data_IF_482326264136
#
_entry.id   IF_482326264136
#
_cell.length_a   1.000
_cell.length_b   1.000
_cell.length_c   1.000
_cell.angle_alpha   90.00
_cell.angle_beta   90.00
_cell.angle_gamma   90.00
#
_symmetry.space_group_name_H-M   'P 1'
#
loop_
_entity.id
_entity.type
_entity.pdbx_description
1 polymer ?
#
# COMPACT_ATOMS: atom_id res chain seq x y z
N UNK A 1 23.56 27.39 5.05
CA UNK A 1 23.34 26.72 3.70
C UNK A 1 22.20 25.99 4.50
N UNK A 2 21.57 26.86 4.72
CA UNK A 2 19.85 26.37 4.92
C UNK A 2 18.79 26.26 4.34
N UNK A 3 19.29 26.35 2.81
CA UNK A 3 18.00 26.85 1.70
C UNK A 3 17.78 25.48 1.14
N UNK A 4 17.90 24.63 1.44
CA UNK A 4 17.57 23.23 0.21
C UNK A 4 16.82 22.30 1.55
N UNK A 5 16.43 22.03 2.72
CA UNK A 5 15.48 21.62 3.32
C UNK A 5 14.11 21.48 3.36
N UNK A 6 13.59 22.24 2.16
CA UNK A 6 12.53 22.80 2.04
C UNK A 6 11.97 21.88 0.64
N UNK A 7 12.64 21.22 0.30
CA UNK A 7 12.55 20.18 -1.16
C UNK A 7 11.78 18.93 -0.69
N UNK A 8 11.85 18.41 0.16
CA UNK A 8 11.84 16.78 1.01
C UNK A 8 10.57 16.25 0.40
N UNK A 9 9.34 17.12 -0.22
CA UNK A 9 7.69 16.55 -0.33
C UNK A 9 7.47 16.56 -2.28
N UNK A 10 8.73 16.39 -2.54
CA UNK A 10 9.27 16.31 -4.46
C UNK A 10 8.20 14.64 -4.57
N UNK A 11 8.52 13.71 -4.38
CA UNK A 11 8.24 12.14 -4.56
C UNK A 11 6.35 12.47 -4.64
N UNK A 12 6.06 12.70 -3.95
CA UNK A 12 4.13 12.30 -3.35
C UNK A 12 3.56 13.60 -4.53
N UNK A 13 4.22 14.61 -4.95
CA UNK A 13 3.66 15.67 -5.45
C UNK A 13 4.22 15.47 -7.29
N UNK A 14 5.41 14.86 -7.64
CA UNK A 14 5.59 14.19 -8.75
C UNK A 14 4.84 12.69 -9.10
N UNK A 15 4.31 11.62 -8.09
CA UNK A 15 3.37 11.28 -8.81
C UNK A 15 2.00 11.61 -8.57
N UNK A 16 1.71 12.51 -7.90
CA UNK A 16 0.29 13.42 -8.32
C UNK A 16 -0.21 14.00 -9.62
N UNK A 17 1.48 14.76 -10.01
CA UNK A 17 1.51 15.09 -11.49
C UNK A 17 0.75 13.81 -12.72
N UNK A 18 2.46 12.67 -12.03
CA UNK A 18 2.13 11.49 -13.46
C UNK A 18 0.67 11.17 -13.40
N UNK A 19 -0.34 11.25 -12.09
CA UNK A 19 -1.49 10.31 -12.14
C UNK A 19 -2.30 12.01 -12.82
N UNK A 20 -2.86 12.46 -12.74
CA UNK A 20 -2.89 13.92 -13.63
C UNK A 20 -2.98 13.69 -14.68
N UNK A 21 -1.43 13.65 -15.49
CA UNK A 21 -1.53 13.49 -16.73
C UNK A 21 -2.36 12.30 -17.22
N UNK A 22 -1.61 11.09 -16.63
CA UNK A 22 -2.66 10.02 -17.07
C UNK A 22 -4.23 9.76 -16.91
N UNK A 23 -4.78 10.82 -15.63
CA UNK A 23 -5.99 11.40 -16.24
C UNK A 23 -6.56 11.85 -17.12
N UNK A 24 -5.55 12.74 -17.63
CA UNK A 24 -5.83 13.65 -18.74
C UNK A 24 -5.70 12.74 -20.17
N UNK A 25 -4.87 11.90 -19.99
CA UNK A 25 -4.78 11.33 -21.34
C UNK A 25 -6.38 10.66 -21.75
N UNK A 26 -6.74 10.10 -20.53
CA UNK A 26 -8.12 9.57 -20.58
C UNK A 26 -9.06 10.28 -20.78
N UNK A 27 -9.01 11.41 -20.37
CA UNK A 27 -10.12 12.69 -20.66
C UNK A 27 -9.73 12.25 -22.12
N UNK A 28 -9.37 12.88 -22.42
CA UNK A 28 -8.89 13.58 -23.80
C UNK A 28 -9.13 11.89 -24.91
N UNK A 29 -8.91 10.65 -24.68
CA UNK A 29 -9.56 9.50 -25.04
C UNK A 29 -10.75 9.65 -25.51
N UNK A 30 -11.47 9.67 -24.77
CA UNK A 30 -13.01 10.00 -23.92
C UNK A 30 -13.01 10.65 -25.43
N UNK A 31 -12.73 12.33 -24.75
CA UNK A 31 -13.52 13.24 -25.74
C UNK A 31 -13.51 12.59 -27.65
N UNK A 32 -12.07 12.02 -27.68
CA UNK A 32 -12.03 11.90 -28.90
C UNK A 32 -12.91 10.32 -29.44
N UNK A 33 -13.30 9.43 -28.56
CA UNK A 33 -14.43 8.65 -28.95
C UNK A 33 -15.39 8.69 -28.72
N UNK A 34 -16.21 10.19 -28.01
CA UNK A 34 -17.34 10.61 -28.57
C UNK A 34 -17.05 11.71 -29.54
N UNK A 35 -16.01 12.05 -30.08
CA UNK A 35 -16.48 12.88 -31.05
C UNK A 35 -16.02 12.23 -32.79
N UNK A 36 -15.39 10.74 -32.32
CA UNK A 36 -15.65 9.99 -33.76
C UNK A 36 -16.65 9.37 -34.11
N UNK A 37 -17.52 8.42 -32.90
CA UNK A 37 -18.93 8.30 -32.77
C UNK A 37 -19.94 9.36 -32.86
N UNK A 38 -19.86 10.50 -32.83
CA UNK A 38 -20.42 11.64 -33.32
C UNK A 38 -20.49 11.90 -35.05
N UNK A 39 -19.35 11.60 -35.31
CA UNK A 39 -18.61 11.62 -37.36
C UNK A 39 -19.28 10.99 -37.60
N UNK A 40 -19.52 9.64 -36.87
CA UNK A 40 -19.69 8.37 -37.44
C UNK A 40 -21.43 8.34 -37.71
N UNK A 41 -22.52 8.75 -37.16
CA UNK A 41 -23.50 9.08 -36.86
C UNK A 41 -24.01 10.02 -37.90
N UNK A 42 -23.04 11.35 -38.33
CA UNK A 42 -23.44 11.99 -39.14
C UNK A 42 -23.16 11.56 -40.76
N UNK A 43 -22.35 10.72 -40.66
CA UNK A 43 -21.87 10.25 -42.12
C UNK A 43 -22.85 9.53 -42.30
N UNK A 44 -23.25 8.56 -41.63
CA UNK A 44 -24.62 7.98 -41.41
C UNK A 44 -25.99 8.29 -41.76
N UNK A 45 -26.18 9.87 -41.37
CA UNK A 45 -27.35 10.34 -41.62
C UNK A 45 -27.17 11.06 -43.12
N UNK A 46 -26.23 11.51 -43.57
CA UNK A 46 -25.87 12.11 -44.64
C UNK A 46 -26.02 11.23 -46.07
N UNK A 47 -25.48 9.82 -46.07
CA UNK A 47 -25.68 8.82 -47.00
C UNK A 47 -27.48 8.52 -46.58
N UNK A 48 -28.00 8.88 -45.60
CA UNK A 48 -29.56 8.57 -45.85
C UNK A 48 -30.45 9.99 -46.36
N UNK A 49 -29.50 10.71 -46.20
CA UNK A 49 -30.28 12.32 -47.10
C UNK A 49 -29.94 12.58 -48.46
N UNK A 50 -31.17 12.96 -48.86
CA UNK A 50 -30.78 12.89 -50.74
C UNK A 50 -30.36 14.60 -50.54
N UNK A 51 -29.36 14.29 -51.39
CA UNK A 51 -28.46 15.37 -52.10
C UNK A 51 -29.58 16.65 -52.68
N UNK A 52 -30.13 16.40 -53.91
CA UNK A 52 -30.87 17.10 -54.16
C UNK A 52 -32.57 16.82 -53.75
N UNK A 53 -33.27 17.96 -53.28
CA UNK A 53 -34.53 17.97 -53.18
C UNK A 53 -35.50 17.53 -54.72
N UNK A 54 -36.02 16.64 -55.70
CA UNK A 54 -36.88 17.13 -56.44
C UNK A 54 -37.70 18.38 -56.45
N UNK A 55 -37.42 19.35 -57.47
CA UNK A 55 -37.51 20.23 -57.91
C UNK A 55 -39.03 19.86 -58.49
N UNK A 56 -40.44 19.97 -58.19
CA UNK A 56 -41.40 20.16 -58.42
C UNK A 56 -41.94 20.61 -60.18
N UNK A 57 -41.29 19.49 -61.07
CA UNK A 57 -41.45 19.94 -62.22
C UNK A 57 -42.77 20.17 -62.56
N UNK A 58 -43.20 21.20 -63.04
CA UNK A 58 -44.94 21.10 -63.22
C UNK A 58 -44.60 19.83 -64.42
N UNK A 59 -45.18 18.99 -64.83
CA UNK A 59 -44.88 18.18 -65.86
C UNK A 59 -46.03 18.32 -66.97
N UNK A 60 -46.91 19.48 -66.63
CA UNK A 60 -47.54 19.86 -67.75
C UNK A 60 -46.81 21.02 -68.63
N UNK A 61 -46.28 21.29 -68.33
CA UNK A 61 -45.12 22.33 -69.11
C UNK A 61 -44.05 21.60 -70.09
N UNK A 62 -43.61 20.41 -70.00
CA UNK A 62 -42.81 19.37 -70.97
C UNK A 62 -44.21 18.52 -71.74
N UNK A 63 -45.35 18.33 -70.96
CA UNK A 63 -46.25 17.78 -71.84
C UNK A 63 -47.21 18.50 -72.70
N UNK A 64 -47.04 20.01 -72.33
CA UNK A 64 -47.71 20.70 -72.84
C UNK A 64 -46.75 20.83 -74.61
N UNK A 65 -45.67 21.33 -74.50
CA UNK A 65 -45.06 21.87 -75.64
C UNK A 65 -44.65 20.46 -76.52
N UNK A 66 -44.22 19.59 -75.95
CA UNK A 66 -44.56 18.32 -76.76
C UNK A 66 -45.87 17.46 -77.43
N UNK A 67 -47.12 18.07 -76.76
CA UNK A 67 -48.17 18.07 -77.14
C UNK A 67 -48.52 18.87 -78.58
N UNK A 68 -48.19 20.42 -77.92
CA UNK A 68 -48.40 21.24 -78.93
C UNK A 68 -47.69 20.93 -80.35
N UNK A 69 -46.38 20.40 -80.76
CA UNK A 69 -45.38 20.33 -81.40
C UNK A 69 -46.25 18.97 -82.28
N UNK A 70 -46.77 18.21 -81.43
CA UNK A 70 -47.53 16.90 -82.62
C UNK A 70 -48.84 17.54 -83.08
N UNK A 71 -49.19 18.29 -82.15
CA UNK A 71 -50.62 19.29 -82.82
C UNK A 71 -50.40 20.41 -84.34
N UNK A 72 -49.36 20.80 -84.44
CA UNK A 72 -49.00 21.60 -85.42
C UNK A 72 -48.11 20.68 -87.06
N UNK A 73 -47.77 19.42 -86.37
CA UNK A 73 -47.51 18.63 -87.04
C UNK A 73 -48.56 17.68 -88.32
N UNK A 74 -49.53 17.41 -87.03
CA UNK A 74 -50.74 16.92 -87.66
C UNK A 74 -51.31 17.93 -88.59
N UNK A 75 -51.54 19.60 -88.35
CA UNK A 75 -52.00 20.33 -88.96
C UNK A 75 -51.22 20.25 -90.09
N UNK A 76 -49.61 20.20 -90.03
CA UNK A 76 -49.33 20.25 -91.58
C UNK A 76 -49.58 19.11 -92.37
N UNK A 77 -49.80 18.21 -91.76
CA UNK A 77 -50.51 16.84 -92.57
C UNK A 77 -51.27 17.07 -93.45
N UNK A 78 -52.58 17.62 -92.78
CA UNK A 78 -53.64 17.79 -93.40
C UNK A 78 -53.49 18.93 -94.45
N UNK A 79 -53.09 20.20 -94.11
CA UNK A 79 -52.51 20.87 -95.01
C UNK A 79 -51.91 20.93 -96.18
N UNK A 80 -50.93 20.13 -96.22
CA UNK A 80 -50.16 19.15 -97.09
C UNK A 80 -51.48 17.95 -98.19
N UNK A 81 -52.20 17.77 -97.74
CA UNK A 81 -53.10 17.22 -98.21
C UNK A 81 -53.88 17.86 -99.21
N UNK A 82 -54.09 18.97 -98.94
CA UNK A 82 -55.32 20.47 -99.65
C UNK A 82 -54.45 20.96 -100.44
N UNK A 83 -53.24 21.21 -100.01
CA UNK A 83 -52.63 22.45 -100.76
C UNK A 83 -51.21 22.01 -101.35
N UNK A 84 -50.68 23.09 -101.95
CA UNK A 84 -49.33 22.37 -102.63
C UNK A 84 -48.24 22.93 -101.80
N UNK A 85 -46.96 22.47 -101.75
CA UNK A 85 -45.97 22.81 -100.71
C UNK A 85 -45.69 24.59 -100.67
N UNK A 86 -45.71 24.87 -101.22
CA UNK A 86 -45.76 26.46 -101.84
C UNK A 86 -47.17 27.32 -100.99
N UNK A 87 -47.97 26.62 -100.98
CA UNK A 87 -49.37 27.44 -100.28
C UNK A 87 -48.31 28.50 -99.09
N UNK A 88 -48.96 29.86 -98.88
CA UNK A 88 -48.90 30.20 -97.39
C UNK A 88 -49.25 29.72 -96.47
N UNK A 89 -50.20 29.00 -95.85
CA UNK A 89 -50.38 27.99 -94.93
C UNK A 89 -49.81 27.06 -94.69
N UNK A 90 -48.78 26.63 -95.73
CA UNK A 90 -47.97 25.79 -95.54
C UNK A 90 -46.81 25.83 -95.41
N UNK A 91 -46.63 26.81 -95.29
CA UNK A 91 -44.99 27.89 -95.10
C UNK A 91 -45.00 28.31 -93.59
N UNK A 92 -46.47 28.73 -93.00
CA UNK A 92 -46.47 29.19 -92.25
C UNK A 92 -46.68 28.32 -90.88
N UNK A 93 -46.86 27.42 -91.16
CA UNK A 93 -47.13 26.09 -90.11
C UNK A 93 -45.65 25.59 -90.08
N UNK A 94 -44.92 25.26 -90.96
CA UNK A 94 -43.32 25.05 -90.98
C UNK A 94 -42.82 25.87 -90.37
N UNK A 95 -43.08 27.07 -90.58
CA UNK A 95 -42.43 28.26 -89.98
C UNK A 95 -42.52 27.89 -88.35
N UNK A 96 -43.61 27.68 -88.13
CA UNK A 96 -44.18 27.45 -85.92
C UNK A 96 -43.41 26.63 -85.83
N UNK A 97 -43.76 25.02 -86.38
CA UNK A 97 -42.57 24.15 -86.09
C UNK A 97 -41.50 24.21 -86.30
N UNK A 98 -40.48 24.41 -86.77
CA UNK A 98 -38.97 25.28 -86.64
C UNK A 98 -38.62 26.48 -85.93
N UNK A 99 -39.92 27.03 -85.40
CA UNK A 99 -39.90 27.84 -84.49
C UNK A 99 -39.72 27.52 -82.92
N UNK A 100 -40.71 26.79 -83.31
CA UNK A 100 -41.02 25.92 -81.40
C UNK A 100 -39.82 24.38 -81.47
N UNK A 101 -39.23 23.88 -82.51
CA UNK A 101 -38.26 22.78 -82.33
C UNK A 101 -36.93 23.58 -82.09
N UNK A 102 -36.81 24.97 -82.27
CA UNK A 102 -35.67 25.92 -82.15
C UNK A 102 -36.07 26.44 -80.86
N UNK A 103 -37.22 26.70 -80.74
CA UNK A 103 -36.81 27.13 -78.70
C UNK A 103 -36.74 25.47 -78.30
N UNK A 104 -37.10 24.48 -78.41
CA UNK A 104 -37.00 23.72 -77.69
C UNK A 104 -35.17 23.35 -77.29
N UNK A 105 -35.10 23.38 -78.56
CA UNK A 105 -33.19 23.22 -78.88
C UNK A 105 -32.41 24.66 -78.10
N UNK A 106 -33.24 25.90 -78.02
CA UNK A 106 -32.11 26.83 -77.55
C UNK A 106 -32.85 27.16 -76.08
N UNK A 107 -33.80 26.29 -75.55
CA UNK A 107 -34.14 26.82 -74.37
C UNK A 107 -34.38 25.59 -73.55
N UNK A 108 -33.66 24.50 -73.97
CA UNK A 108 -33.65 23.17 -73.62
C UNK A 108 -34.27 23.20 -71.61
N UNK A 109 -34.63 22.40 -71.15
CA UNK A 109 -35.15 22.83 -69.35
C UNK A 109 -34.10 22.36 -69.09
N UNK A 110 -33.69 23.25 -68.07
CA UNK A 110 -32.74 23.03 -67.30
C UNK A 110 -32.76 21.43 -66.36
N UNK A 111 -32.02 20.50 -66.90
CA UNK A 111 -31.72 19.15 -66.71
C UNK A 111 -31.75 19.05 -65.15
N UNK A 112 -32.75 18.00 -64.33
CA UNK A 112 -32.69 17.88 -63.41
C UNK A 112 -31.55 17.87 -62.10
N UNK A 113 -31.16 18.69 -62.13
CA UNK A 113 -30.18 19.70 -60.72
C UNK A 113 -31.36 20.33 -59.89
N UNK A 114 -32.29 19.01 -59.07
CA UNK A 114 -32.50 19.17 -58.39
C UNK A 114 -32.16 20.55 -57.36
N UNK A 115 -32.95 20.85 -56.72
CA UNK A 115 -32.17 22.26 -55.89
C UNK A 115 -31.44 21.24 -54.62
N UNK A 116 -30.46 22.46 -54.45
CA UNK A 116 -29.32 21.91 -53.57
C UNK A 116 -30.24 21.74 -52.05
N UNK A 117 -30.18 19.98 -51.21
CA UNK A 117 -31.14 20.28 -50.29
C UNK A 117 -30.37 21.13 -49.20
N UNK A 118 -31.05 21.80 -48.33
CA UNK A 118 -30.43 22.45 -47.46
C UNK A 118 -30.31 22.16 -45.93
N UNK A 119 -30.68 20.42 -46.39
CA UNK A 119 -30.26 20.09 -44.61
C UNK A 119 -28.88 18.85 -45.28
N UNK A 120 -28.97 18.73 -46.30
CA UNK A 120 -27.49 18.00 -46.90
C UNK A 120 -26.44 19.06 -46.41
N UNK A 121 -26.79 20.53 -46.83
CA UNK A 121 -25.31 21.22 -46.71
C UNK A 121 -25.28 21.42 -45.45
N UNK A 122 -26.09 21.65 -44.37
CA UNK A 122 -25.98 21.43 -43.33
C UNK A 122 -25.56 20.44 -42.46
N UNK A 123 -25.82 19.18 -42.68
CA UNK A 123 -25.12 18.15 -42.27
C UNK A 123 -23.74 17.69 -42.69
N UNK A 124 -23.48 17.94 -43.92
CA UNK A 124 -22.07 18.29 -44.30
C UNK A 124 -21.06 19.50 -43.75
N UNK A 125 -21.65 20.77 -43.20
CA UNK A 125 -20.98 21.74 -42.57
C UNK A 125 -20.64 21.01 -41.01
N UNK A 126 -21.92 20.33 -40.65
CA UNK A 126 -21.47 19.89 -39.47
C UNK A 126 -20.48 18.56 -39.05
N UNK A 127 -20.65 17.68 -40.31
CA UNK A 127 -19.26 16.76 -40.35
C UNK A 127 -17.97 17.08 -40.52
N UNK A 128 -17.57 18.52 -41.36
CA UNK A 128 -16.48 18.93 -41.34
C UNK A 128 -16.67 19.95 -40.20
N UNK A 129 -17.15 20.63 -39.52
CA UNK A 129 -16.79 20.60 -37.91
C UNK A 129 -16.51 19.68 -36.87
N UNK A 130 -17.10 18.51 -37.26
CA UNK A 130 -17.12 16.91 -36.18
C UNK A 130 -15.48 16.68 -36.82
N UNK A 131 -15.30 16.43 -38.03
CA UNK A 131 -14.14 15.93 -38.45
C UNK A 131 -12.88 17.34 -38.02
N UNK A 132 -13.18 18.39 -37.68
CA UNK A 132 -12.39 19.16 -37.16
C UNK A 132 -12.35 19.52 -35.76
N UNK A 133 -13.21 18.57 -34.88
CA UNK A 133 -13.25 18.32 -33.50
C UNK A 133 -12.46 16.77 -33.64
N UNK A 134 -12.27 16.11 -34.07
CA UNK A 134 -11.51 14.48 -34.26
C UNK A 134 -10.01 15.04 -34.25
N UNK A 135 -9.53 15.72 -34.96
CA UNK A 135 -8.07 15.77 -35.30
C UNK A 135 -7.66 16.76 -34.18
N UNK A 136 -8.39 17.51 -33.56
CA UNK A 136 -7.71 18.39 -32.41
C UNK A 136 -7.90 17.28 -31.53
N UNK A 137 -8.37 16.61 -31.30
CA UNK A 137 -8.61 15.47 -30.31
C UNK A 137 -7.68 14.82 -30.10
N UNK A 138 -7.11 13.99 -31.45
CA UNK A 138 -6.19 13.26 -31.40
C UNK A 138 -4.69 14.05 -31.71
N UNK A 139 -4.73 15.40 -32.11
CA UNK A 139 -3.37 16.11 -31.59
C UNK A 139 -3.27 16.26 -29.96
N UNK A 140 -4.58 16.47 -29.69
CA UNK A 140 -4.47 16.63 -28.04
C UNK A 140 -3.85 15.41 -27.43
N UNK A 141 -4.51 14.37 -27.70
CA UNK A 141 -4.22 13.03 -27.41
C UNK A 141 -2.79 12.88 -27.27
N UNK A 142 -1.95 13.21 -28.35
CA UNK A 142 -0.70 12.99 -28.55
C UNK A 142 0.23 13.44 -27.31
N UNK A 143 -0.17 14.79 -27.24
CA UNK A 143 0.52 15.62 -26.44
C UNK A 143 0.42 14.97 -25.07
N UNK A 144 -1.09 15.12 -24.96
CA UNK A 144 -0.91 14.35 -23.09
C UNK A 144 -0.27 12.80 -23.02
N UNK A 145 -0.19 12.04 -24.61
CA UNK A 145 0.89 10.90 -24.11
C UNK A 145 2.09 10.99 -24.12
N UNK A 146 2.32 12.18 -24.85
CA UNK A 146 3.99 12.59 -24.65
C UNK A 146 4.49 13.40 -23.54
N UNK A 147 3.14 14.16 -23.03
CA UNK A 147 3.67 14.31 -21.91
C UNK A 147 3.74 13.21 -20.22
N UNK A 148 2.68 12.57 -20.56
CA UNK A 148 2.83 11.51 -19.74
C UNK A 148 3.62 10.41 -19.10
N UNK A 149 4.59 10.13 -21.21
CA UNK A 149 5.20 9.52 -20.90
C UNK A 149 6.73 9.93 -20.44
N UNK A 150 7.30 11.30 -20.78
CA UNK A 150 7.99 12.23 -20.07
C UNK A 150 8.03 11.97 -18.64
N UNK A 151 7.21 12.24 -17.66
CA UNK A 151 6.71 11.80 -16.43
C UNK A 151 6.92 11.27 -16.03
N UNK A 152 6.63 9.92 -16.77
CA UNK A 152 6.86 8.53 -16.50
C UNK A 152 8.10 7.81 -16.50
N UNK A 153 8.94 8.95 -17.62
CA UNK A 153 10.43 8.49 -17.55
C UNK A 153 11.40 9.12 -16.12
N UNK A 154 10.88 10.17 -15.93
CA UNK A 154 11.58 11.17 -15.07
C UNK A 154 11.01 10.01 -13.31
N UNK A 155 9.55 9.74 -13.05
CA UNK A 155 9.74 8.74 -12.13
C UNK A 155 10.40 7.95 -11.67
N UNK A 156 11.18 7.17 -12.61
CA UNK A 156 11.99 6.23 -11.97
C UNK A 156 13.63 6.48 -11.65
N UNK A 157 13.66 8.15 -12.13
CA UNK A 157 14.73 8.66 -11.25
C UNK A 157 14.97 9.18 -10.53
N UNK A 158 13.70 10.12 -9.57
CA UNK A 158 13.72 10.58 -9.07
C UNK A 158 13.95 10.56 -8.17
N UNK A 159 12.97 9.13 -7.38
CA UNK A 159 13.13 8.43 -6.14
C UNK A 159 14.12 8.20 -6.03
N UNK A 160 15.10 7.55 -6.65
CA UNK A 160 16.65 6.72 -6.94
C UNK A 160 17.78 7.91 -6.54
N UNK A 161 17.50 9.73 -7.26
CA UNK A 161 18.60 10.09 -6.72
C UNK A 161 17.95 10.54 -5.19
N UNK A 162 16.66 10.94 -5.17
CA UNK A 162 15.86 10.98 -3.38
C UNK A 162 16.66 10.37 -2.57
N UNK A 163 16.49 8.69 -2.64
CA UNK A 163 16.78 8.02 -1.34
C UNK A 163 18.58 7.85 -1.33
N UNK A 164 19.39 8.56 -2.57
CA UNK A 164 20.85 8.43 -2.64
C UNK A 164 21.56 9.87 -2.13
N UNK A 165 20.29 10.88 -2.37
CA UNK A 165 20.42 11.91 -1.10
C UNK A 165 20.37 11.78 0.01
N UNK A 166 19.17 11.29 0.27
CA UNK A 166 19.09 10.60 1.99
C UNK A 166 20.00 9.99 2.72
N UNK A 167 20.18 9.06 1.75
CA UNK A 167 21.63 8.23 2.26
C UNK A 167 23.17 9.28 2.28
N UNK A 168 23.77 10.25 1.71
CA UNK A 168 24.67 11.06 2.21
C UNK A 168 24.67 11.55 2.74
N UNK A 169 23.09 12.14 3.01
CA UNK A 169 22.62 13.18 4.02
C UNK A 169 23.44 12.55 5.45
N UNK A 170 22.67 11.58 5.61
CA UNK A 170 22.86 10.53 6.63
C UNK A 170 24.44 9.94 6.88
N UNK A 171 25.46 9.98 5.86
CA UNK A 171 26.42 9.73 5.75
C UNK A 171 27.06 10.82 6.40
N UNK A 172 26.98 12.09 6.16
CA UNK A 172 27.39 13.03 6.52
C UNK A 172 27.51 13.50 7.93
N UNK A 173 25.99 13.07 8.57
CA UNK A 173 25.33 13.61 9.62
C UNK A 173 26.40 12.37 10.45
N UNK A 174 26.85 10.73 9.99
CA UNK A 174 27.55 10.35 10.94
C UNK A 174 28.62 10.42 11.12
N UNK A 175 29.40 10.65 9.47
CA UNK A 175 31.13 11.58 9.68
C UNK A 175 31.33 12.45 10.64
N UNK A 176 30.34 14.04 10.63
CA UNK A 176 30.09 14.82 11.35
C UNK A 176 30.36 14.47 13.04
N UNK A 177 29.27 13.55 13.16
CA UNK A 177 29.04 12.87 14.82
C UNK A 177 30.63 12.13 15.17
N UNK A 178 31.34 11.34 14.29
CA UNK A 178 32.45 10.65 14.31
C UNK A 178 33.70 11.52 14.02
N UNK A 179 33.66 12.80 13.81
CA UNK A 179 34.86 13.74 13.57
C UNK A 179 34.81 14.48 15.17
N UNK A 180 33.42 15.25 15.44
CA UNK A 180 32.76 15.43 17.29
C UNK A 180 33.52 14.45 18.19
N UNK A 181 33.13 13.55 17.59
CA UNK A 181 33.68 12.01 18.92
C UNK A 181 35.15 11.93 19.27
N UNK A 182 35.77 12.10 18.04
CA UNK A 182 37.70 11.62 17.80
C UNK A 182 38.24 13.04 17.89
N UNK A 183 37.15 14.32 18.47
CA UNK A 183 37.98 15.36 18.41
C UNK A 183 38.00 15.67 19.62
N UNK A 184 37.08 15.19 20.74
CA UNK A 184 37.04 15.05 21.94
C UNK A 184 37.70 14.32 22.44
N UNK A 185 38.05 12.94 22.05
CA UNK A 185 39.09 11.90 22.36
C UNK A 185 40.26 12.39 22.40
N UNK A 186 40.33 13.53 21.34
CA UNK A 186 42.27 14.04 20.80
C UNK A 186 41.88 15.06 22.40
N UNK A 187 41.17 15.65 22.26
CA UNK A 187 41.19 16.73 23.81
C UNK A 187 41.63 16.54 25.26
N UNK A 188 40.59 15.10 25.27
CA UNK A 188 40.85 14.37 26.69
C UNK A 188 42.21 13.72 26.59
N UNK A 189 42.82 13.16 25.34
CA UNK A 189 44.42 12.52 25.57
C UNK A 189 45.36 13.87 25.97
N UNK A 190 45.06 14.83 25.25
CA UNK A 190 46.12 16.14 24.99
C UNK A 190 45.87 16.49 26.89
N UNK A 191 45.20 16.84 27.45
CA UNK A 191 45.03 16.99 28.83
C UNK A 191 45.16 16.09 29.54
N UNK A 192 45.56 14.62 29.68
CA UNK A 192 45.80 13.73 30.37
C UNK A 192 46.92 13.84 30.39
N UNK A 193 47.89 13.83 28.73
CA UNK A 193 49.65 13.65 28.88
C UNK A 193 50.06 14.72 29.48
N UNK A 194 48.91 16.54 29.60
CA UNK A 194 49.74 17.50 30.14
C UNK A 194 49.03 17.51 31.34
N UNK A 195 48.88 16.32 32.30
CA UNK A 195 48.95 16.35 33.50
C UNK A 195 49.92 15.43 34.20
N UNK A 196 50.18 14.16 33.06
CA UNK A 196 51.21 13.38 33.21
C UNK A 196 52.46 13.93 33.23
N UNK A 197 52.54 14.88 32.03
CA UNK A 197 53.65 15.42 31.67
C UNK A 197 54.14 16.57 33.11
N UNK A 198 53.41 17.12 34.02
CA UNK A 198 53.66 18.15 34.55
C UNK A 198 53.58 16.92 36.29
N UNK A 199 53.75 15.61 36.04
CA UNK A 199 53.68 14.89 37.27
C UNK A 199 55.41 14.99 38.34
N UNK A 200 55.59 16.31 38.74
CA UNK A 200 56.91 16.00 39.63
C UNK A 200 56.81 16.71 40.73
N UNK A 201 55.87 17.26 40.98
CA UNK A 201 55.35 17.72 42.42
C UNK A 201 53.91 17.57 43.04
N UNK A 202 53.23 16.47 43.02
CA UNK A 202 52.11 16.45 43.79
C UNK A 202 52.31 15.64 44.96
N UNK A 203 52.70 16.01 46.22
CA UNK A 203 52.60 15.29 46.88
C UNK A 203 51.47 14.81 47.14
N UNK A 204 50.88 13.91 46.95
CA UNK A 204 49.52 12.82 47.78
C UNK A 204 49.80 12.32 48.82
N UNK A 205 48.88 13.83 49.01
CA UNK A 205 48.67 13.56 50.84
C UNK A 205 47.14 12.82 50.94
N UNK A 206 47.54 11.40 51.33
CA UNK A 206 46.33 10.52 51.70
C UNK A 206 45.31 11.18 52.84
N UNK A 207 44.25 12.09 52.03
CA UNK A 207 43.27 12.88 53.42
C UNK A 207 42.09 11.66 54.07
N UNK A 208 42.01 10.46 53.06
CA UNK A 208 41.11 9.63 53.50
C UNK A 208 41.66 8.08 53.20
N UNK A 209 41.67 7.49 54.63
CA UNK A 209 41.67 5.59 54.64
C UNK A 209 40.51 5.07 53.85
N UNK A 210 40.46 3.89 53.07
CA UNK A 210 39.48 3.70 52.83
C UNK A 210 38.40 2.46 54.20
N UNK A 211 37.20 3.54 54.41
CA UNK A 211 35.98 3.06 55.12
C UNK A 211 35.89 1.71 54.85
N UNK A 212 35.50 1.03 55.69
CA UNK A 212 34.71 0.01 55.44
C UNK A 212 33.26 -0.25 55.53
N UNK A 213 32.51 -0.50 54.30
CA UNK A 213 31.23 -0.21 54.65
C UNK A 213 30.59 -1.44 56.16
N UNK A 214 29.43 0.24 56.48
CA UNK A 214 29.35 -0.55 57.89
C UNK A 214 28.05 -1.30 57.65
N UNK A 215 27.62 -1.50 56.35
CA UNK A 215 26.77 -2.16 55.99
C UNK A 215 26.80 -3.38 54.78
N UNK A 216 26.37 -4.41 55.09
CA UNK A 216 26.58 -5.32 53.90
C UNK A 216 26.17 -5.00 52.77
N UNK A 217 26.42 -5.16 51.72
CA UNK A 217 25.92 -4.62 49.99
C UNK A 217 25.34 -5.86 49.47
N UNK A 218 25.55 -7.09 50.17
CA UNK A 218 24.95 -8.38 49.70
C UNK A 218 23.53 -8.65 50.26
N UNK A 219 22.34 -8.95 49.09
CA UNK A 219 21.33 -8.95 49.18
C UNK A 219 20.69 -9.45 51.04
N UNK A 220 19.72 -9.25 51.54
CA UNK A 220 19.15 -9.32 52.72
C UNK A 220 19.10 -10.66 53.02
N UNK A 221 20.13 -11.68 53.73
CA UNK A 221 20.03 -12.89 53.77
C UNK A 221 19.26 -13.57 54.74
N UNK A 222 18.69 -12.71 55.16
CA UNK A 222 17.26 -13.43 55.68
C UNK A 222 16.39 -13.59 54.42
N UNK A 223 16.23 -12.72 53.71
CA UNK A 223 15.08 -12.94 53.06
C UNK A 223 15.84 -14.09 51.81
N UNK A 224 16.51 -14.32 51.67
CA UNK A 224 17.13 -15.80 50.92
C UNK A 224 17.18 -17.01 51.81
N UNK A 225 17.52 -17.07 52.78
CA UNK A 225 17.00 -18.20 54.03
C UNK A 225 15.47 -18.30 53.74
N UNK A 226 14.68 -17.56 54.00
CA UNK A 226 13.11 -17.76 53.96
C UNK A 226 13.02 -18.10 52.46
N UNK A 227 13.40 -17.40 51.37
CA UNK A 227 13.24 -18.14 49.74
C UNK A 227 13.42 -19.51 50.12
N UNK A 228 14.86 -19.73 50.53
CA UNK A 228 15.07 -21.61 50.10
C UNK A 228 14.35 -22.34 51.10
N UNK A 229 13.85 -21.92 52.10
CA UNK A 229 12.87 -22.64 53.13
C UNK A 229 11.38 -23.25 52.33
N UNK A 230 10.88 -21.82 51.59
CA UNK A 230 10.01 -22.13 51.44
C UNK A 230 9.95 -22.89 50.09
N UNK A 231 11.12 -22.77 48.93
CA UNK A 231 11.29 -23.22 47.59
C UNK A 231 11.73 -24.85 48.24
N UNK A 232 12.19 -25.36 48.80
CA UNK A 232 12.33 -26.55 49.29
C UNK A 232 11.41 -27.75 50.21
N UNK A 233 10.18 -26.78 50.92
CA UNK A 233 8.97 -27.14 51.13
C UNK A 233 7.96 -27.63 49.65
N UNK A 234 8.17 -26.19 49.06
CA UNK A 234 7.31 -27.05 47.85
C UNK A 234 7.93 -27.56 46.92
N UNK A 235 8.98 -27.97 46.90
CA UNK A 235 10.09 -29.16 45.73
C UNK A 235 9.58 -30.30 46.67
N UNK A 236 9.72 -30.45 47.97
CA UNK A 236 9.25 -31.95 48.54
C UNK A 236 7.72 -32.10 48.10
N UNK A 237 6.95 -31.09 48.32
CA UNK A 237 5.41 -31.55 48.50
C UNK A 237 5.58 -31.69 46.48
N UNK A 238 5.88 -30.74 46.03
CA UNK A 238 5.87 -31.22 44.38
C UNK A 238 6.28 -32.60 43.80
N UNK A 239 7.35 -33.21 44.47
CA UNK A 239 8.30 -34.57 44.57
C UNK A 239 7.15 -35.52 45.17
N UNK A 240 6.63 -35.77 46.41
CA UNK A 240 5.79 -36.23 46.79
C UNK A 240 4.11 -36.77 46.03
N UNK A 241 3.94 -35.38 45.44
CA UNK A 241 2.57 -35.26 44.76
C UNK A 241 3.08 -36.12 43.27
N UNK A 242 4.40 -35.77 42.39
CA UNK A 242 4.98 -36.86 41.20
C UNK A 242 4.76 -37.99 41.96
N UNK A 243 5.60 -38.47 43.04
CA UNK A 243 5.35 -40.40 43.53
C UNK A 243 3.98 -40.60 43.72
N UNK A 244 2.92 -39.90 43.67
CA UNK A 244 1.76 -40.10 44.06
C UNK A 244 0.87 -40.37 43.31
N UNK A 245 1.10 -39.30 41.95
CA UNK A 245 0.48 -39.59 40.85
C UNK A 245 1.30 -40.98 39.86
N UNK A 246 2.61 -41.36 39.89
CA UNK A 246 3.27 -42.52 39.30
C UNK A 246 2.81 -43.83 39.94
N UNK A 247 2.66 -43.67 41.49
CA UNK A 247 2.03 -44.71 42.28
C UNK A 247 0.75 -44.63 42.47
N UNK A 248 -0.46 -44.38 42.06
CA UNK A 248 -2.06 -44.06 41.96
C UNK A 248 -2.36 -45.63 42.63
N UNK A 249 -2.60 -46.23 43.67
CA UNK A 249 -3.31 -47.84 43.71
C UNK A 249 -4.38 -47.41 43.37
N UNK A 250 -5.47 -48.33 42.60
CA UNK A 250 -6.82 -48.50 42.78
C UNK A 250 -7.46 -48.51 44.12
N UNK A 251 -8.04 -47.36 44.59
CA UNK A 251 -8.36 -47.21 46.20
C UNK A 251 -10.06 -47.76 46.21
N UNK A 252 -10.82 -48.23 44.57
CA UNK A 252 -11.90 -48.35 44.48
C UNK A 252 -12.24 -49.65 43.40
N UNK A 253 -12.82 -50.78 43.36
CA UNK A 253 -12.75 -51.80 42.90
C UNK A 253 -13.95 -51.93 41.88
N UNK A 254 -14.58 -49.84 41.41
CA UNK A 254 -15.18 -49.56 40.56
C UNK A 254 -14.46 -48.85 39.50
N UNK A 255 -12.79 -48.24 40.12
CA UNK A 255 -11.53 -47.34 39.44
C UNK A 255 -11.07 -49.11 38.53
N UNK A 256 -11.03 -49.88 39.54
CA UNK A 256 -10.21 -50.89 38.36
C UNK A 256 -11.43 -51.48 37.10
N UNK A 257 -12.20 -52.03 37.32
CA UNK A 257 -13.18 -52.34 36.23
C UNK A 257 -13.04 -51.20 35.13
N UNK A 258 -13.08 -49.75 35.72
CA UNK A 258 -12.71 -48.85 34.40
C UNK A 258 -11.82 -49.01 33.69
N UNK A 259 -10.48 -49.10 34.28
CA UNK A 259 -9.17 -49.00 34.30
C UNK A 259 -9.01 -50.64 33.04
N UNK A 260 -9.08 -51.41 33.17
CA UNK A 260 -8.96 -53.06 32.90
C UNK A 260 -9.84 -53.73 32.33
N UNK A 261 -11.36 -53.21 32.03
CA UNK A 261 -12.11 -53.98 31.79
C UNK A 261 -12.47 -55.14 32.34
N UNK A 262 -11.96 -55.46 33.26
CA UNK A 262 -12.23 -56.87 34.48
C UNK A 262 -13.10 -56.87 34.93
N UNK A 263 -14.16 -57.85 35.28
CA UNK A 263 -15.06 -58.13 36.30
C UNK A 263 -14.91 -58.20 37.57
N UNK A 264 -15.15 -57.62 38.52
CA UNK A 264 -14.52 -57.69 40.02
C UNK A 264 -15.47 -58.81 40.82
N UNK A 265 -14.81 -59.50 41.15
CA UNK A 265 -16.29 -60.68 41.96
C UNK A 265 -16.37 -60.67 43.24
N UNK A 266 -15.49 -59.88 43.51
CA UNK A 266 -15.56 -58.90 45.51
C UNK A 266 -14.50 -58.38 45.60
N UNK A 267 -14.52 -57.92 46.30
CA UNK A 267 -13.83 -56.95 47.45
C UNK A 267 -13.79 -57.25 48.34
N UNK A 268 -11.92 -57.63 49.16
CA UNK A 268 -11.79 -58.00 50.47
C UNK A 268 -11.64 -56.77 51.61
N UNK A 269 -12.73 -56.23 52.43
CA UNK A 269 -11.84 -55.39 53.06
C UNK A 269 -10.73 -55.29 54.14
N UNK A 270 -10.02 -54.60 54.13
CA UNK A 270 -8.98 -55.06 54.93
C UNK A 270 -8.53 -54.69 56.36
N UNK A 271 -8.93 -55.72 57.06
CA UNK A 271 -9.10 -55.94 58.62
C UNK A 271 -7.91 -55.01 59.07
N UNK A 272 -7.53 -54.03 59.35
CA UNK A 272 -6.53 -53.24 59.99
C UNK A 272 -5.78 -54.42 61.08
N UNK A 273 -4.39 -54.71 61.03
CA UNK A 273 -4.62 -55.37 62.08
C UNK A 273 -3.56 -54.09 63.49
N UNK A 274 -3.23 -54.36 64.00
CA UNK A 274 -3.01 -53.63 65.38
C UNK A 274 -1.10 -53.20 64.70
N UNK A 275 -0.63 -53.99 63.99
CA UNK A 275 0.85 -53.95 63.51
C UNK A 275 0.35 -52.86 62.69
N UNK A 276 -0.18 -52.86 61.58
CA UNK A 276 -0.42 -51.41 60.97
C UNK A 276 -0.92 -50.15 61.46
N UNK A 277 -0.92 -50.18 62.70
CA UNK A 277 -1.35 -48.48 63.34
C UNK A 277 0.50 -48.08 64.22
N UNK A 278 0.99 -49.18 64.10
CA UNK A 278 2.70 -48.88 64.33
C UNK A 278 2.97 -48.29 63.57
N UNK A 279 3.12 -48.63 62.39
CA UNK A 279 3.67 -48.34 60.89
C UNK A 279 3.14 -47.17 60.59
N UNK A 280 1.99 -47.10 60.24
CA UNK A 280 1.04 -45.98 60.47
C UNK A 280 1.93 -44.63 61.06
N UNK A 281 1.82 -44.76 62.17
CA UNK A 281 2.70 -43.91 63.47
C UNK A 281 4.03 -43.19 63.17
N UNK A 282 4.64 -44.73 63.27
CA UNK A 282 6.46 -44.45 62.68
C UNK A 282 6.48 -43.91 61.24
N UNK A 283 5.77 -44.27 60.33
CA UNK A 283 5.67 -42.86 59.03
C UNK A 283 5.07 -41.74 59.29
N UNK A 284 4.55 -41.31 59.85
CA UNK A 284 3.62 -40.00 60.31
C UNK A 284 4.93 -39.03 61.44
N UNK A 285 5.45 -39.75 62.65
CA UNK A 285 6.40 -39.76 63.44
C UNK A 285 7.60 -39.44 62.62
N UNK A 286 8.63 -40.05 61.58
CA UNK A 286 9.37 -39.85 60.81
C UNK A 286 8.79 -38.12 60.18
N UNK A 287 8.03 -38.32 59.39
CA UNK A 287 7.77 -36.98 58.77
C UNK A 287 7.58 -35.98 59.49
N UNK A 288 7.11 -35.87 60.66
CA UNK A 288 6.69 -34.52 61.57
C UNK A 288 8.24 -34.52 62.18
N UNK A 289 9.32 -35.25 62.40
CA UNK A 289 10.48 -35.29 62.81
C UNK A 289 10.84 -34.82 62.03
N UNK A 290 10.98 -34.94 60.53
CA UNK A 290 11.73 -34.31 59.34
C UNK A 290 11.50 -33.27 59.20
N UNK A 291 10.03 -32.46 59.49
CA UNK A 291 10.00 -31.41 59.34
C UNK A 291 10.30 -30.24 59.97
N UNK A 292 10.36 -30.70 61.64
CA UNK A 292 11.02 -30.30 62.89
C UNK A 292 12.65 -29.97 62.87
N UNK A 293 13.05 -31.06 62.27
CA UNK A 293 14.42 -31.12 62.10
C UNK A 293 14.98 -29.46 61.30
N UNK A 294 14.19 -29.45 60.05
CA UNK A 294 14.71 -28.36 58.93
C UNK A 294 13.91 -27.42 59.52
N UNK A 295 12.55 -26.89 60.64
CA UNK A 295 12.92 -25.38 60.87
C UNK A 295 14.14 -25.39 62.42
N UNK A 296 14.67 -26.53 62.99
CA UNK A 296 15.33 -26.37 63.88
C UNK A 296 16.57 -25.53 63.32
N UNK A 297 16.59 -26.60 61.76
CA UNK A 297 18.05 -25.93 61.29
C UNK A 297 17.94 -24.39 60.31
N UNK A 298 16.80 -24.15 59.99
CA UNK A 298 16.75 -22.88 59.90
C UNK A 298 16.52 -21.67 60.59
N UNK A 299 15.84 -22.19 62.03
CA UNK A 299 16.44 -21.33 63.55
C UNK A 299 17.28 -20.80 64.01
N UNK A 300 18.71 -22.64 63.67
CA UNK A 300 20.03 -22.14 64.56
C UNK A 300 20.43 -21.33 63.10
N UNK A 301 20.28 -21.47 62.09
CA UNK A 301 20.84 -20.79 61.00
C UNK A 301 20.62 -18.87 60.80
N UNK A 302 19.20 -18.56 61.15
CA UNK A 302 18.17 -17.37 61.50
C UNK A 302 19.34 -16.58 63.00
N UNK A 303 19.59 -18.03 64.19
CA UNK A 303 20.36 -17.26 65.31
C UNK A 303 22.08 -17.26 64.60
N UNK A 304 23.04 -17.69 64.02
CA UNK A 304 24.09 -17.43 63.80
C UNK A 304 24.19 -16.49 62.90
N UNK A 305 23.15 -16.11 62.22
CA UNK A 305 22.99 -14.74 61.54
C UNK A 305 22.97 -13.25 62.36
N UNK A 306 22.01 -13.76 63.15
CA UNK A 306 21.84 -12.68 64.72
C UNK A 306 23.27 -12.62 65.12
N UNK A 307 23.84 -13.62 65.45
CA UNK A 307 25.14 -13.71 66.51
C UNK A 307 26.27 -12.81 65.54
N UNK A 308 26.70 -13.48 64.58
CA UNK A 308 27.87 -12.48 63.44
C UNK A 308 27.56 -11.00 63.29
N UNK A 309 26.26 -10.58 63.46
CA UNK A 309 26.40 -9.49 63.99
C UNK A 309 26.70 -8.59 65.09
N UNK A 310 27.09 -9.36 66.36
CA UNK A 310 27.48 -8.98 67.44
C UNK A 310 28.89 -9.01 67.54
N UNK A 311 29.85 -10.03 66.94
CA UNK A 311 31.10 -9.92 67.05
C UNK A 311 32.03 -9.03 66.07
N UNK A 312 32.56 -7.76 66.75
CA UNK A 312 33.82 -7.30 65.66
C UNK A 312 34.85 -7.92 65.99
N UNK A 313 35.67 -8.63 65.18
CA UNK A 313 36.92 -8.85 64.93
C UNK A 313 37.70 -8.27 65.97
N UNK A 314 38.00 -9.24 66.99
CA UNK A 314 39.03 -8.67 68.47
C UNK A 314 39.93 -9.90 67.94
N UNK A 315 40.89 -9.45 67.21
CA UNK A 315 42.44 -10.33 67.40
C UNK A 315 42.85 -10.09 66.19
N UNK A 316 44.03 -8.86 65.94
CA UNK A 316 45.35 -9.34 65.43
C UNK A 316 45.90 -7.97 65.58
N UNK A 317 45.89 -6.60 66.82
CA UNK A 317 46.81 -5.96 66.63
C UNK A 317 48.08 -6.08 67.69
N UNK A 318 48.15 -7.35 67.98
CA UNK A 318 49.13 -7.81 69.37
C UNK A 318 50.60 -7.83 68.36
N UNK A 319 50.54 -8.22 67.40
CA UNK A 319 52.10 -8.91 66.23
C UNK A 319 52.49 -7.03 66.09
N UNK A 320 51.83 -6.07 65.50
CA UNK A 320 52.75 -5.13 65.37
C UNK A 320 53.40 -4.13 66.00
N UNK A 321 52.88 -4.37 67.77
CA UNK A 321 53.48 -3.58 68.67
C UNK A 321 55.01 -4.26 69.16
N UNK A 322 55.09 -5.86 68.83
CA UNK A 322 56.31 -5.32 69.04
C UNK A 322 57.44 -5.45 68.49
N UNK A 323 57.97 -5.53 67.15
CA UNK A 323 58.70 -5.00 66.56
C UNK A 323 59.16 -3.22 66.27
N UNK A 324 57.92 -2.54 67.35
CA UNK A 324 58.39 -1.41 67.29
C UNK A 324 59.00 -1.13 68.41
N UNK A 325 59.19 -2.09 69.21
CA UNK A 325 60.55 -1.96 70.78
C UNK A 325 61.48 -2.15 70.78
N UNK A 326 61.75 -3.09 69.70
CA UNK A 326 63.13 -3.20 69.57
C UNK A 326 63.76 -2.78 68.14
N UNK A 327 63.54 -1.61 67.67
CA UNK A 327 64.42 -0.67 66.68
C UNK A 327 64.58 0.66 67.72
#
# INVERSE_FOLDING_TARGET
QELNAAHIGGSDRFYMRLQEARARVQDVRDELALATAERNELERQLTTTRQTLPVASQPGRLVGRAAELESLRERLSELQSRYTPQHPDVTSTRRAIENLEADMRNNPLPEERGASNPAYERLRLQLAQTGARVARAESSLEQAEMRAAELAAEVDVAPRAEAEYRRLASDVELAKRNYTQLTQQRDQARIAGEFGARGNRLELEIIDPPSLPEQPSSPNRLMLLAAVLVIGLGLGAAVALLIGLVNSPFDSPRSLQEAFDLRVLGSLSRLRRQSDRRSAIVRSAGFILGCGLLFLAFGILVLAERTQMVEPLRSDDTSIRQEASQA
#
